data_IF_426439446137
#
_entry.id   IF_426439446137
#
_cell.length_a   1.000
_cell.length_b   1.000
_cell.length_c   1.000
_cell.angle_alpha   90.00
_cell.angle_beta   90.00
_cell.angle_gamma   90.00
#
_symmetry.space_group_name_H-M   'P 1'
#
loop_
_entity.id
_entity.type
_entity.pdbx_description
1 polymer ?
#
# COMPACT_ATOMS: atom_id res chain seq x y z
N UNK A 1 -8.78 17.18 21.80
CA UNK A 1 -9.24 16.08 21.36
C UNK A 1 -10.78 15.91 21.68
N UNK A 2 -11.06 16.10 20.33
CA UNK A 2 -12.76 15.34 20.03
C UNK A 2 -12.52 13.71 19.79
N UNK A 3 -14.05 12.89 19.83
CA UNK A 3 -14.40 11.99 18.92
C UNK A 3 -14.79 12.24 18.07
N UNK A 4 -14.59 11.64 17.14
CA UNK A 4 -15.54 11.95 15.09
C UNK A 4 -15.68 10.50 14.46
N UNK A 5 -16.88 10.60 14.27
CA UNK A 5 -17.30 9.32 12.97
C UNK A 5 -17.11 9.77 12.16
N UNK A 6 -17.09 9.12 11.20
CA UNK A 6 -17.63 9.32 9.64
C UNK A 6 -18.97 8.98 9.41
N UNK A 7 -19.25 10.09 9.02
CA UNK A 7 -21.10 10.12 8.47
C UNK A 7 -21.12 9.84 7.20
N UNK A 8 -20.24 10.46 6.20
CA UNK A 8 -20.34 10.30 4.61
C UNK A 8 -21.55 11.23 4.09
N UNK A 9 -22.53 12.10 4.91
CA UNK A 9 -23.28 13.06 4.70
C UNK A 9 -23.55 13.93 4.15
N UNK A 10 -22.13 14.59 3.83
CA UNK A 10 -21.83 16.00 3.48
C UNK A 10 -22.48 16.18 1.88
N UNK A 11 -23.12 17.35 1.60
CA UNK A 11 -23.00 17.60 0.46
C UNK A 11 -22.48 18.01 -0.70
N UNK A 12 -22.91 17.12 -2.32
CA UNK A 12 -22.07 16.95 -3.03
C UNK A 12 -22.29 18.61 -3.84
N UNK A 13 -20.70 19.12 -3.95
CA UNK A 13 -20.52 19.97 -4.61
C UNK A 13 -19.80 19.67 -5.57
N UNK A 14 -20.04 20.22 -7.07
CA UNK A 14 -19.04 20.39 -8.32
C UNK A 14 -17.86 20.80 -8.42
N UNK A 15 -16.52 20.77 -8.03
CA UNK A 15 -15.45 21.98 -8.36
C UNK A 15 -15.60 22.29 -9.95
N UNK A 16 -15.41 23.48 -9.83
CA UNK A 16 -14.93 24.99 -10.78
C UNK A 16 -13.81 25.57 -10.70
N UNK A 17 -13.36 25.06 -11.64
CA UNK A 17 -11.91 25.87 -12.01
C UNK A 17 -12.00 27.14 -12.79
N UNK A 18 -11.16 27.91 -13.42
CA UNK A 18 -10.79 28.81 -14.53
C UNK A 18 -9.58 28.59 -14.92
N UNK A 19 -9.35 28.88 -15.99
CA UNK A 19 -8.14 28.97 -16.69
C UNK A 19 -8.13 30.31 -17.52
N UNK A 20 -7.14 30.94 -17.31
CA UNK A 20 -7.20 32.48 -18.23
C UNK A 20 -5.74 32.43 -18.74
N UNK A 21 -5.73 32.70 -20.17
CA UNK A 21 -4.26 32.69 -21.02
C UNK A 21 -3.96 34.25 -20.54
N UNK A 22 -2.63 34.44 -20.37
CA UNK A 22 -1.98 35.75 -20.39
C UNK A 22 -0.35 35.61 -20.89
N UNK A 23 -0.12 37.39 -21.19
CA UNK A 23 1.46 37.14 -21.15
C UNK A 23 1.57 37.57 -23.01
N UNK A 24 2.30 37.48 -23.72
CA UNK A 24 2.55 37.16 -25.43
C UNK A 24 2.66 36.08 -25.67
N UNK A 25 0.97 36.64 -26.39
CA UNK A 25 0.83 35.11 -27.06
C UNK A 25 0.77 34.34 -28.01
N UNK A 26 1.60 35.50 -29.73
CA UNK A 26 1.98 34.53 -30.55
C UNK A 26 2.74 33.90 -30.36
N UNK A 27 2.63 32.34 -31.21
CA UNK A 27 3.63 31.37 -31.38
C UNK A 27 3.79 30.44 -30.20
N UNK A 28 3.22 30.51 -28.66
CA UNK A 28 3.70 30.13 -27.88
C UNK A 28 2.50 28.67 -28.03
N UNK A 29 3.28 27.55 -26.73
CA UNK A 29 2.44 26.74 -26.81
C UNK A 29 1.68 26.13 -25.54
N UNK A 30 0.43 26.18 -25.11
CA UNK A 30 -0.65 26.37 -24.08
C UNK A 30 -1.20 25.08 -23.95
N UNK A 31 -0.76 24.01 -22.60
CA UNK A 31 -0.61 22.72 -22.46
C UNK A 31 -1.43 22.70 -21.00
N UNK A 32 -2.44 21.84 -21.04
CA UNK A 32 -3.19 21.21 -20.16
C UNK A 32 -3.13 20.00 -19.72
N UNK A 33 -3.16 19.40 -18.30
CA UNK A 33 -2.28 17.61 -18.64
C UNK A 33 -3.31 17.36 -17.24
N UNK A 34 -3.95 16.62 -17.39
CA UNK A 34 -4.79 15.80 -16.04
C UNK A 34 -3.92 14.33 -16.46
N UNK A 35 -3.34 14.22 -14.94
CA UNK A 35 -2.62 12.86 -14.60
C UNK A 35 -1.06 12.58 -15.72
N UNK A 36 -1.55 11.79 -16.82
CA UNK A 36 -0.28 11.57 -17.96
C UNK A 36 -0.98 11.70 -19.02
N UNK A 37 -1.87 12.47 -19.11
CA UNK A 37 -2.59 13.02 -20.33
C UNK A 37 -2.65 14.46 -20.51
N UNK A 38 -2.02 14.96 -21.75
CA UNK A 38 -2.31 16.53 -21.99
C UNK A 38 -2.71 16.61 -23.65
N UNK A 39 -3.17 17.94 -23.28
CA UNK A 39 -3.64 18.55 -24.41
C UNK A 39 -3.15 19.69 -24.67
N UNK A 40 -2.59 20.15 -26.14
CA UNK A 40 -1.49 21.09 -26.10
C UNK A 40 -2.16 21.97 -27.88
N UNK A 41 -1.84 23.57 -27.15
CA UNK A 41 -2.46 24.18 -28.24
C UNK A 41 -1.32 25.32 -28.86
N UNK A 42 -0.94 25.31 -29.45
CA UNK A 42 -0.07 26.37 -30.08
C UNK A 42 -0.67 27.68 -31.03
N UNK A 43 -0.38 28.75 -30.41
CA UNK A 43 -1.10 30.05 -30.93
C UNK A 43 -0.81 30.78 -31.75
N UNK A 44 -1.59 30.37 -32.98
CA UNK A 44 -1.45 32.05 -33.78
C UNK A 44 -1.02 32.75 -33.68
N UNK A 45 -0.47 33.42 -35.14
CA UNK A 45 0.61 35.25 -34.74
C UNK A 45 -0.71 36.44 -34.36
N UNK A 46 -1.73 35.80 -34.33
CA UNK A 46 -3.03 36.73 -34.10
C UNK A 46 -3.54 36.40 -33.30
N UNK A 47 -3.92 35.18 -32.36
CA UNK A 47 -4.79 34.90 -31.96
C UNK A 47 -4.55 35.49 -30.08
N UNK A 48 -5.65 36.04 -29.87
CA UNK A 48 -6.04 36.59 -28.77
C UNK A 48 -6.48 35.28 -27.75
N UNK A 49 -6.26 36.20 -26.14
CA UNK A 49 -6.62 35.36 -25.01
C UNK A 49 -8.56 34.78 -25.03
N UNK A 50 -9.01 34.97 -25.62
CA UNK A 50 -10.27 34.56 -25.83
C UNK A 50 -10.27 33.67 -27.10
N UNK A 51 -9.40 33.74 -28.13
CA UNK A 51 -9.16 32.35 -29.16
C UNK A 51 -8.17 31.00 -28.77
N UNK A 52 -7.43 31.45 -27.83
CA UNK A 52 -6.85 30.56 -26.85
C UNK A 52 -7.66 29.41 -25.76
N UNK A 53 -8.64 30.80 -25.31
CA UNK A 53 -9.57 29.74 -24.43
C UNK A 53 -10.50 28.93 -24.96
N UNK A 54 -10.76 29.69 -25.89
CA UNK A 54 -11.88 28.59 -26.79
C UNK A 54 -11.18 27.46 -27.52
N UNK A 55 -9.73 27.82 -28.00
CA UNK A 55 -9.67 26.79 -28.85
C UNK A 55 -9.19 25.74 -27.88
N UNK A 56 -8.15 25.64 -26.36
CA UNK A 56 -8.46 25.08 -25.44
C UNK A 56 -9.74 24.07 -24.97
N UNK A 57 -10.72 25.23 -24.83
CA UNK A 57 -12.02 24.74 -24.35
C UNK A 57 -12.53 23.36 -25.73
N UNK A 58 -12.47 23.63 -26.84
CA UNK A 58 -12.90 22.53 -27.94
C UNK A 58 -11.68 21.99 -28.41
N UNK A 59 -10.80 21.78 -27.93
CA UNK A 59 -9.85 20.87 -27.90
C UNK A 59 -10.44 19.77 -26.66
N UNK A 60 -10.06 20.09 -25.42
CA UNK A 60 -11.02 19.51 -23.88
C UNK A 60 -12.42 18.71 -24.58
N UNK A 61 -13.23 19.35 -25.30
CA UNK A 61 -14.31 18.85 -25.56
C UNK A 61 -14.61 17.64 -26.39
N UNK A 62 -13.34 18.08 -27.25
CA UNK A 62 -13.20 17.11 -28.76
C UNK A 62 -12.09 16.13 -27.50
N UNK A 63 -11.70 15.66 -26.47
CA UNK A 63 -11.03 14.29 -26.14
C UNK A 63 -11.81 13.43 -25.63
N UNK A 64 -11.61 12.29 -26.06
CA UNK A 64 -12.21 11.47 -25.60
C UNK A 64 -11.75 10.05 -24.38
N UNK A 65 -10.72 10.93 -24.03
CA UNK A 65 -9.69 10.24 -22.48
C UNK A 65 -10.71 10.27 -21.27
N UNK A 66 -10.63 9.52 -20.58
CA UNK A 66 -11.48 9.37 -19.37
C UNK A 66 -11.49 10.25 -18.46
N UNK A 67 -9.91 10.88 -18.39
CA UNK A 67 -9.97 11.90 -17.23
C UNK A 67 -10.45 13.26 -17.83
N UNK A 68 -10.75 13.42 -19.11
CA UNK A 68 -11.16 14.60 -19.49
C UNK A 68 -12.88 14.79 -19.85
N UNK A 69 -12.90 13.49 -20.31
CA UNK A 69 -14.73 13.02 -20.49
C UNK A 69 -15.49 13.37 -19.02
N UNK A 70 -14.98 13.57 -17.83
CA UNK A 70 -15.75 13.67 -16.61
C UNK A 70 -15.69 15.11 -16.16
N UNK A 71 -15.39 16.01 -17.15
CA UNK A 71 -15.03 17.59 -17.03
C UNK A 71 -15.34 18.32 -17.89
N UNK A 72 -16.76 19.15 -18.09
CA UNK A 72 -17.16 19.61 -19.17
C UNK A 72 -16.05 21.28 -18.90
N UNK A 73 -16.18 21.43 -20.30
CA UNK A 73 -15.20 22.51 -20.60
C UNK A 73 -16.08 24.19 -20.94
N UNK A 74 -16.45 24.97 -20.64
CA UNK A 74 -16.78 26.23 -21.47
C UNK A 74 -16.26 27.36 -21.40
N UNK A 75 -16.03 28.21 -21.89
CA UNK A 75 -15.44 29.83 -22.08
C UNK A 75 -16.48 30.99 -22.22
N UNK A 76 -15.71 32.07 -21.41
CA UNK A 76 -16.38 33.07 -21.46
C UNK A 76 -15.41 34.17 -21.09
N UNK A 77 -14.97 35.43 -22.38
CA UNK A 77 -14.58 36.47 -22.90
C UNK A 77 -12.57 36.44 -22.30
N UNK A 78 -12.54 34.78 -22.91
CA UNK A 78 -11.04 34.68 -22.51
C UNK A 78 -10.91 33.84 -21.04
N UNK A 79 -11.60 33.51 -20.18
CA UNK A 79 -11.76 32.74 -19.21
C UNK A 79 -12.03 31.47 -19.68
N UNK A 80 -11.31 30.33 -19.91
CA UNK A 80 -11.98 28.63 -19.65
C UNK A 80 -12.61 28.40 -18.60
N UNK A 81 -13.75 28.00 -18.67
CA UNK A 81 -14.04 27.17 -16.77
C UNK A 81 -14.00 25.41 -16.98
N UNK A 82 -13.21 24.54 -15.87
CA UNK A 82 -13.60 23.61 -16.05
C UNK A 82 -14.54 23.16 -14.89
N UNK A 83 -15.41 22.31 -15.19
CA UNK A 83 -17.05 22.05 -14.34
C UNK A 83 -16.94 20.53 -13.97
N UNK A 84 -16.39 19.79 -13.04
CA UNK A 84 -16.75 18.65 -12.71
C UNK A 84 -18.08 18.13 -12.90
N UNK A 85 -18.25 17.15 -14.20
CA UNK A 85 -19.42 16.86 -14.18
C UNK A 85 -20.26 15.75 -12.85
N UNK A 86 -19.48 15.21 -12.14
CA UNK A 86 -20.19 14.58 -10.97
C UNK A 86 -19.97 15.67 -9.70
N UNK A 87 -20.91 16.09 -9.12
CA UNK A 87 -20.50 16.85 -8.05
C UNK A 87 -20.15 16.08 -6.94
N UNK A 88 -18.56 16.39 -5.95
CA UNK A 88 -18.51 15.64 -5.22
C UNK A 88 -16.97 14.68 -5.51
N UNK A 89 -17.04 14.98 -7.26
CA UNK A 89 -15.83 14.37 -7.51
C UNK A 89 -14.64 15.33 -8.20
N UNK A 90 -13.57 15.10 -7.55
CA UNK A 90 -12.46 16.18 -7.98
C UNK A 90 -11.72 16.02 -8.96
N UNK A 91 -11.36 16.84 -9.39
CA UNK A 91 -10.00 16.79 -10.63
C UNK A 91 -8.70 17.79 -10.29
N UNK A 92 -7.87 17.10 -10.82
CA UNK A 92 -6.48 18.26 -10.99
C UNK A 92 -6.04 18.61 -12.31
N UNK A 93 -5.89 19.95 -13.05
CA UNK A 93 -5.35 20.06 -13.67
C UNK A 93 -4.03 20.89 -13.98
N UNK A 94 -3.16 20.35 -14.16
CA UNK A 94 -1.67 21.26 -14.66
C UNK A 94 -2.03 21.73 -15.81
N UNK A 95 -1.15 23.08 -15.38
CA UNK A 95 -1.11 24.17 -16.91
C UNK A 95 0.28 24.57 -17.13
N UNK A 96 0.64 24.47 -18.52
CA UNK A 96 2.06 25.24 -18.61
C UNK A 96 1.90 26.02 -19.87
N UNK A 97 2.76 26.76 -20.23
CA UNK A 97 2.88 27.82 -21.40
C UNK A 97 4.54 27.72 -21.46
N UNK A 98 4.84 28.56 -22.91
CA UNK A 98 6.26 28.41 -23.29
C UNK A 98 6.12 29.69 -23.89
N UNK A 99 7.43 30.10 -23.91
CA UNK A 99 8.02 31.59 -24.05
C UNK A 99 7.70 32.34 -22.24
N UNK A 100 7.28 33.52 -22.74
CA UNK A 100 6.54 34.46 -21.66
C UNK A 100 5.05 34.28 -21.46
N UNK A 101 4.62 33.39 -22.36
CA UNK A 101 3.26 33.28 -21.41
C UNK A 101 2.48 32.55 -20.78
N UNK A 102 1.62 32.37 -19.82
CA UNK A 102 1.14 31.92 -18.82
C UNK A 102 -0.12 31.27 -18.83
N UNK A 103 -0.78 30.64 -18.41
CA UNK A 103 -2.11 29.67 -17.82
C UNK A 103 -2.32 30.13 -16.06
N UNK A 104 -3.06 31.34 -15.92
CA UNK A 104 -3.61 31.39 -14.43
C UNK A 104 -4.43 30.03 -14.31
N UNK A 105 -4.14 29.68 -13.04
CA UNK A 105 -5.44 29.01 -12.97
C UNK A 105 -5.83 29.04 -11.61
N UNK A 106 -7.38 28.98 -11.50
CA UNK A 106 -7.69 29.26 -10.00
C UNK A 106 -8.85 28.28 -9.76
N UNK A 107 -9.53 27.80 -8.64
CA UNK A 107 -10.79 26.58 -8.30
C UNK A 107 -11.28 28.35 -7.74
N UNK A 108 -12.38 28.27 -7.92
CA UNK A 108 -13.57 28.97 -7.80
C UNK A 108 -14.41 28.67 -7.04
N UNK A 109 -14.81 27.47 -7.38
CA UNK A 109 -15.71 26.26 -6.07
C UNK A 109 -14.95 24.88 -5.86
N UNK A 110 -15.01 24.92 -4.76
CA UNK A 110 -13.90 23.75 -3.95
C UNK A 110 -14.86 22.25 -4.12
N UNK A 111 -14.24 21.01 -4.58
CA UNK A 111 -15.17 20.18 -4.57
C UNK A 111 -15.20 19.92 -3.01
N UNK A 112 -16.81 19.15 -2.77
CA UNK A 112 -17.19 18.54 -1.78
C UNK A 112 -18.18 17.34 -2.19
N UNK A 113 -18.59 16.53 -1.00
CA UNK A 113 -19.32 15.69 -0.99
C UNK A 113 -19.27 14.48 0.29
N UNK A 114 -19.91 13.68 0.14
CA UNK A 114 -19.93 12.56 1.36
C UNK A 114 -18.83 11.26 1.15
N UNK A 115 -17.93 11.56 -0.11
CA UNK A 115 -17.10 10.69 -0.07
C UNK A 115 -15.41 11.22 0.25
N UNK A 116 -15.55 13.29 0.39
CA UNK A 116 -14.86 13.59 0.80
C UNK A 116 -14.05 13.58 2.44
N UNK A 117 -12.62 14.00 2.70
CA UNK A 117 -12.41 13.77 4.24
C UNK A 117 -12.52 14.67 4.20
N UNK A 118 -12.10 16.06 3.25
CA UNK A 118 -12.00 17.54 3.64
C UNK A 118 -13.66 18.38 4.24
N UNK A 119 -14.88 17.76 3.58
CA UNK A 119 -15.70 18.11 3.75
C UNK A 119 -16.33 17.83 5.09
N UNK A 120 -16.38 18.79 6.14
CA UNK A 120 -17.07 19.18 7.54
C UNK A 120 -17.87 18.36 7.57
N UNK A 121 -19.05 18.34 7.16
CA UNK A 121 -20.35 18.07 7.12
C UNK A 121 -20.52 16.63 7.52
N UNK A 122 -19.40 15.72 6.91
CA UNK A 122 -18.62 14.18 7.28
C UNK A 122 -18.55 13.66 8.17
N UNK A 123 -18.79 14.76 8.77
CA UNK A 123 -17.56 14.23 10.42
C UNK A 123 -19.05 14.66 11.81
N UNK A 124 -19.39 14.33 12.51
CA UNK A 124 -20.20 14.00 13.90
C UNK A 124 -20.40 15.08 14.57
N UNK A 125 -19.16 16.27 14.57
CA UNK A 125 -19.09 17.15 14.85
C UNK A 125 -19.22 18.28 14.04
N UNK A 126 -19.58 18.05 12.73
CA UNK A 126 -19.41 19.09 11.78
C UNK A 126 -18.34 20.12 11.69
N UNK A 127 -16.80 19.12 11.93
CA UNK A 127 -15.50 19.85 12.03
C UNK A 127 -14.84 18.69 11.63
N UNK A 128 -13.74 19.43 10.73
CA UNK A 128 -12.72 18.07 10.20
C UNK A 128 -11.60 17.74 11.30
N UNK A 129 -11.56 16.26 11.45
CA UNK A 129 -10.32 15.75 12.58
C UNK A 129 -9.08 16.63 12.84
N UNK A 130 -8.51 17.27 14.01
CA UNK A 130 -7.28 18.06 13.55
C UNK A 130 -6.06 16.72 14.46
N UNK A 131 -4.90 17.48 15.27
CA UNK A 131 -4.16 16.89 15.77
C UNK A 131 -5.03 16.34 17.28
N UNK A 132 -4.74 15.00 17.73
CA UNK A 132 -4.14 14.81 19.32
C UNK A 132 -6.29 14.40 18.72
N UNK A 133 -7.08 13.85 17.83
CA UNK A 133 -8.53 13.85 17.67
C UNK A 133 -8.25 12.15 17.60
N UNK A 134 -9.57 11.85 17.67
CA UNK A 134 -9.98 10.20 18.06
C UNK A 134 -10.78 9.98 16.73
N UNK A 135 -10.77 9.28 15.68
CA UNK A 135 -11.39 8.88 14.05
C UNK A 135 -12.05 7.76 14.59
N UNK A 136 -13.51 7.37 14.14
CA UNK A 136 -13.46 6.09 14.29
C UNK A 136 -14.76 6.20 12.77
N UNK A 137 -14.88 5.28 12.53
CA UNK A 137 -15.23 4.27 11.09
C UNK A 137 -15.79 3.43 11.70
N UNK A 138 -17.49 3.17 11.85
CA UNK A 138 -18.24 2.32 12.13
C UNK A 138 -19.59 2.10 11.28
N UNK A 139 -20.24 1.16 11.17
CA UNK A 139 -21.63 0.73 10.82
C UNK A 139 -21.97 2.39 9.74
N UNK A 140 -21.03 1.89 8.62
CA UNK A 140 -21.02 2.72 7.83
C UNK A 140 -20.53 2.12 6.29
N UNK A 141 -21.31 2.68 4.86
CA UNK A 141 -20.78 1.92 3.54
C UNK A 141 -20.24 2.89 2.51
N UNK A 142 -20.54 4.46 3.33
CA UNK A 142 -20.06 5.96 2.65
C UNK A 142 -18.50 5.81 2.42
N UNK A 143 -17.82 5.49 0.98
CA UNK A 143 -16.49 5.61 1.65
C UNK A 143 -15.48 6.69 1.60
N UNK A 144 -14.34 6.62 1.45
CA UNK A 144 -13.88 7.99 1.99
C UNK A 144 -12.92 7.81 0.10
N UNK A 145 -12.74 8.80 -0.49
CA UNK A 145 -12.22 8.52 -1.80
C UNK A 145 -11.28 9.60 -2.12
N UNK A 146 -11.47 10.75 -1.41
CA UNK A 146 -11.51 11.89 -1.81
C UNK A 146 -10.57 12.95 -0.47
N UNK A 147 -9.73 14.13 -1.08
CA UNK A 147 -9.47 14.50 0.00
C UNK A 147 -8.23 13.50 1.11
N UNK A 148 -7.29 13.20 0.55
CA UNK A 148 -6.75 12.14 0.95
C UNK A 148 -5.45 12.42 1.47
N UNK A 149 -4.82 13.69 1.08
CA UNK A 149 -3.82 14.46 1.61
C UNK A 149 -4.43 15.32 3.12
N UNK A 150 -3.98 14.42 4.25
CA UNK A 150 -4.23 14.93 5.21
C UNK A 150 -2.88 14.72 6.33
N UNK A 151 -1.82 14.99 5.64
CA UNK A 151 -0.56 14.98 6.48
C UNK A 151 0.11 15.37 7.37
N UNK A 152 -0.64 16.81 7.44
CA UNK A 152 -0.34 17.78 8.46
C UNK A 152 -1.03 17.54 9.62
N UNK A 153 -1.97 16.17 9.75
CA UNK A 153 -2.82 15.79 10.74
C UNK A 153 -2.15 14.67 11.63
N UNK A 154 -2.16 14.22 12.97
CA UNK A 154 -1.33 13.63 13.39
C UNK A 154 -2.71 13.18 15.02
N UNK A 155 -3.42 12.14 14.32
CA UNK A 155 -4.41 11.58 15.42
C UNK A 155 -3.92 11.03 16.61
N UNK A 156 -4.81 10.99 17.54
CA UNK A 156 -4.28 9.86 18.77
C UNK A 156 -4.33 8.87 18.53
N UNK A 157 -5.30 8.89 17.95
CA UNK A 157 -6.39 7.65 17.30
C UNK A 157 -6.86 7.18 16.13
N UNK A 158 -6.66 6.13 15.09
CA UNK A 158 -8.04 5.93 14.34
C UNK A 158 -8.28 4.66 13.95
N UNK A 159 -9.29 4.76 14.38
CA UNK A 159 -10.27 2.87 15.17
C UNK A 159 -11.15 2.32 13.33
N UNK A 160 -11.06 1.87 12.68
CA UNK A 160 -11.69 1.12 11.72
C UNK A 160 -12.62 -0.17 11.64
N UNK A 161 -13.80 0.06 12.44
CA UNK A 161 -14.40 -0.75 13.29
C UNK A 161 -14.74 -2.04 12.21
N UNK A 162 -14.42 -2.93 11.84
CA UNK A 162 -15.04 -4.24 10.97
C UNK A 162 -16.66 -4.10 10.38
N UNK A 163 -17.26 -3.79 11.24
CA UNK A 163 -18.65 -2.64 10.55
C UNK A 163 -18.94 -1.73 9.58
N UNK A 164 -17.69 -1.37 9.35
CA UNK A 164 -17.23 -0.41 8.01
C UNK A 164 -17.25 -0.84 7.31
N UNK A 165 -17.53 -1.09 6.31
CA UNK A 165 -17.83 -1.38 4.65
C UNK A 165 -17.63 -0.90 3.96
N UNK A 166 -17.44 0.31 4.08
CA UNK A 166 -17.04 1.65 3.30
C UNK A 166 -15.61 1.63 2.41
N UNK A 167 -14.90 1.88 1.73
CA UNK A 167 -13.50 2.05 1.10
C UNK A 167 -13.18 3.42 1.66
N UNK A 168 -11.29 2.87 1.89
CA UNK A 168 -10.73 4.09 2.45
C UNK A 168 -10.02 3.80 0.89
N UNK A 169 -9.77 5.35 0.29
CA UNK A 169 -8.32 5.31 -0.77
C UNK A 169 -8.96 4.72 -2.02
N UNK A 170 -8.15 5.29 -3.00
CA UNK A 170 -8.65 5.07 -4.49
C UNK A 170 -8.00 3.63 -4.98
N UNK A 171 -8.41 3.44 -6.10
CA UNK A 171 -7.62 1.75 -6.99
C UNK A 171 -7.32 2.62 -7.40
N UNK A 172 -5.31 2.13 -7.76
CA UNK A 172 -4.33 2.11 -8.06
C UNK A 172 -4.50 2.31 -9.67
N UNK A 173 -5.00 0.98 -10.09
CA UNK A 173 -5.04 0.23 -11.57
C UNK A 173 -6.69 0.25 -12.32
N UNK A 174 -7.26 1.30 -11.67
CA UNK A 174 -8.91 1.94 -11.89
C UNK A 174 -9.19 3.09 -11.86
N UNK A 175 -9.38 4.35 -12.81
CA UNK A 175 -9.74 5.72 -12.39
C UNK A 175 -11.29 5.86 -11.97
N UNK A 176 -11.27 6.30 -10.76
CA UNK A 176 -12.61 6.46 -9.88
C UNK A 176 -13.30 7.60 -10.77
N UNK A 177 -14.53 7.30 -11.49
CA UNK A 177 -15.56 7.97 -12.13
C UNK A 177 -16.73 8.45 -10.98
N UNK A 178 -17.11 8.24 -10.11
CA UNK A 178 -17.77 8.55 -8.83
C UNK A 178 -17.59 7.52 -7.66
N UNK A 179 -18.54 7.32 -6.74
CA UNK A 179 -18.60 6.65 -5.72
C UNK A 179 -18.03 5.03 -5.98
N UNK A 180 -18.92 4.33 -6.73
CA UNK A 180 -18.64 3.08 -6.96
C UNK A 180 -18.25 2.57 -7.97
N UNK A 181 -17.95 3.58 -9.31
CA UNK A 181 -17.89 3.27 -10.63
C UNK A 181 -16.67 4.21 -11.31
N UNK A 182 -15.88 3.17 -11.75
CA UNK A 182 -14.60 2.54 -12.30
C UNK A 182 -14.27 2.66 -13.72
N UNK A 183 -13.76 3.24 -14.47
CA UNK A 183 -12.85 3.14 -15.67
C UNK A 183 -11.74 2.27 -15.50
N UNK A 184 -12.02 0.89 -15.93
CA UNK A 184 -10.74 -0.39 -15.83
C UNK A 184 -9.39 -0.22 -16.62
N UNK A 185 -9.87 0.97 -17.81
CA UNK A 185 -8.80 0.96 -18.66
C UNK A 185 -7.49 2.24 -18.79
N UNK A 186 -7.90 2.89 -17.07
CA UNK A 186 -6.84 3.97 -16.58
C UNK A 186 -6.75 4.23 -15.27
N UNK A 187 -4.95 4.03 -15.16
CA UNK A 187 -4.87 4.10 -13.59
C UNK A 187 -5.67 5.65 -12.80
N UNK A 188 -5.44 5.60 -11.60
CA UNK A 188 -5.54 6.33 -11.02
C UNK A 188 -4.71 7.24 -10.82
N UNK A 189 -4.56 8.90 -11.31
CA UNK A 189 -3.97 9.87 -10.97
C UNK A 189 -3.93 10.35 -9.66
N UNK A 190 -4.98 10.42 -9.04
CA UNK A 190 -4.75 11.44 -7.66
C UNK A 190 -4.37 10.25 -6.97
N UNK A 191 -4.02 11.08 -5.45
CA UNK A 191 -3.51 10.23 -4.38
C UNK A 191 -4.07 8.83 -3.91
N UNK A 192 -3.80 8.00 -3.84
CA UNK A 192 -4.86 6.70 -3.65
C UNK A 192 -4.89 6.32 -1.96
N UNK A 193 -4.05 6.62 -1.10
CA UNK A 193 -3.64 6.75 -0.05
C UNK A 193 -4.40 7.49 0.93
N UNK A 194 -4.82 6.95 1.85
CA UNK A 194 -5.46 8.49 2.75
C UNK A 194 -3.99 8.63 3.90
N UNK A 195 -3.33 9.26 3.38
CA UNK A 195 -2.22 10.17 3.97
C UNK A 195 -2.31 11.17 5.34
N UNK A 196 -2.14 10.39 6.58
CA UNK A 196 -2.86 11.02 7.49
C UNK A 196 -1.76 10.25 9.16
N UNK A 197 -1.15 10.82 9.45
CA UNK A 197 -0.88 10.51 11.02
C UNK A 197 -1.77 10.08 11.95
N UNK A 198 -1.42 9.06 12.27
CA UNK A 198 -2.15 8.62 13.51
C UNK A 198 -1.29 7.59 14.88
N UNK A 199 -1.08 7.74 15.92
CA UNK A 199 -0.24 7.43 16.83
C UNK A 199 -0.87 5.26 17.11
N UNK A 200 -2.18 5.53 17.17
CA UNK A 200 -2.33 4.29 17.04
C UNK A 200 -3.40 4.39 15.85
N UNK A 201 -3.53 2.67 15.45
CA UNK A 201 -4.75 2.25 14.37
C UNK A 201 -4.88 0.97 14.55
N UNK A 202 -6.57 1.19 15.10
CA UNK A 202 -6.91 -0.07 15.29
C UNK A 202 -8.08 -0.31 13.84
N UNK A 203 -7.85 -1.80 13.39
CA UNK A 203 -8.44 -2.23 12.24
C UNK A 203 -9.54 -3.58 12.79
N UNK A 204 -10.79 -3.41 12.41
CA UNK A 204 -11.18 -5.11 12.06
C UNK A 204 -11.81 -5.15 13.58
N UNK A 205 -12.09 -4.67 14.80
CA UNK A 205 -12.41 -4.76 16.12
C UNK A 205 -14.10 -4.66 15.77
N UNK A 206 -14.75 -5.91 16.21
CA UNK A 206 -16.33 -6.38 16.32
C UNK A 206 -16.42 -6.89 17.32
N UNK A 207 -17.69 -6.61 18.20
CA UNK A 207 -18.34 -7.23 19.22
C UNK A 207 -20.15 -7.06 18.74
N UNK A 208 -20.36 -8.53 18.51
CA UNK A 208 -21.07 -8.92 18.47
C UNK A 208 -20.90 -10.46 17.65
N UNK A 209 -22.89 -11.16 17.58
CA UNK A 209 -22.49 -12.81 17.16
C UNK A 209 -21.87 -13.00 15.88
N UNK A 210 -21.64 -11.94 14.87
CA UNK A 210 -21.74 -12.69 13.63
C UNK A 210 -20.67 -11.43 13.18
N UNK A 211 -19.67 -11.52 13.08
CA UNK A 211 -18.41 -10.38 12.16
C UNK A 211 -19.10 -10.12 11.41
N UNK A 212 -19.36 -8.69 10.54
CA UNK A 212 -19.35 -7.70 9.63
C UNK A 212 -18.54 -8.01 8.43
N UNK A 213 -18.37 -8.14 7.38
CA UNK A 213 -17.83 -8.36 6.54
C UNK A 213 -16.64 -7.07 6.19
N UNK A 214 -16.52 -6.19 6.98
CA UNK A 214 -15.03 -5.49 6.87
C UNK A 214 -14.60 -4.86 5.61
N UNK A 215 -14.06 -3.84 5.71
CA UNK A 215 -14.17 -2.92 4.24
C UNK A 215 -12.93 -3.83 3.55
N UNK A 216 -13.15 -4.09 2.05
CA UNK A 216 -12.68 -4.40 1.07
C UNK A 216 -11.62 -3.21 0.87
N UNK A 217 -11.00 -2.42 1.40
CA UNK A 217 -9.82 -1.58 0.73
C UNK A 217 -9.41 -0.51 1.97
N UNK A 218 -8.87 -0.60 2.37
CA UNK A 218 -7.73 0.23 3.63
C UNK A 218 -6.96 0.65 3.10
N UNK A 219 -6.61 2.03 2.47
CA UNK A 219 -5.37 2.52 2.04
C UNK A 219 -4.64 3.58 3.06
N UNK A 220 -3.68 3.41 3.91
CA UNK A 220 -3.27 4.49 5.00
C UNK A 220 -1.77 4.43 4.60
N UNK A 221 -1.33 6.17 4.66
CA UNK A 221 0.14 6.04 4.52
C UNK A 221 -0.03 7.18 5.91
N UNK A 222 0.89 6.39 7.17
CA UNK A 222 1.33 7.10 8.46
C UNK A 222 1.92 8.30 7.87
N UNK A 223 2.70 8.85 6.65
CA UNK A 223 4.56 9.43 6.93
C UNK A 223 5.24 9.32 8.23
N UNK A 224 5.79 9.79 8.58
CA UNK A 224 6.73 9.84 9.58
C UNK A 224 6.43 9.85 11.23
N UNK A 225 5.01 10.02 11.55
CA UNK A 225 4.34 9.27 12.61
C UNK A 225 4.25 8.02 13.21
N UNK A 226 5.04 8.12 14.49
CA UNK A 226 4.83 6.72 15.03
C UNK A 226 3.90 6.21 14.85
N UNK A 227 3.97 4.71 14.47
CA UNK A 227 2.48 4.41 14.41
C UNK A 227 2.32 2.55 15.41
N UNK A 228 1.05 2.81 16.05
CA UNK A 228 1.22 1.30 16.31
C UNK A 228 -0.10 1.00 15.78
N UNK A 229 0.31 -0.32 14.69
CA UNK A 229 -0.90 -0.56 13.69
C UNK A 229 -1.51 -2.31 14.79
N UNK A 230 -2.56 -2.49 14.97
CA UNK A 230 -3.24 -3.64 14.93
C UNK A 230 -4.53 -3.74 14.29
N UNK A 231 -4.18 -4.70 13.27
CA UNK A 231 -5.11 -5.23 12.59
C UNK A 231 -5.63 -6.87 13.26
N UNK A 232 -7.36 -6.63 13.72
CA UNK A 232 -7.69 -7.50 14.72
C UNK A 232 -8.54 -8.52 13.26
N UNK A 233 -9.10 -8.23 12.48
CA UNK A 233 -9.59 -8.86 11.24
C UNK A 233 -9.63 -7.91 10.09
N UNK A 234 -9.99 -8.21 8.89
CA UNK A 234 -10.31 -7.61 7.16
C UNK A 234 -11.53 -8.07 6.70
N UNK A 235 -11.95 -7.87 5.79
CA UNK A 235 -12.22 -8.41 4.65
C UNK A 235 -11.93 -9.42 4.62
N UNK A 236 -12.93 -10.56 4.06
CA UNK A 236 -11.80 -12.01 3.00
C UNK A 236 -11.10 -11.94 1.50
N UNK A 237 -11.92 -10.50 0.94
CA UNK A 237 -11.72 -10.28 0.02
C UNK A 237 -11.32 -8.76 -0.26
N UNK A 238 -10.33 -8.75 -0.76
CA UNK A 238 -10.03 -6.77 -1.69
C UNK A 238 -11.06 -7.26 -2.66
N UNK A 239 -11.24 -5.36 -2.85
CA UNK A 239 -12.02 -5.11 -4.10
C UNK A 239 -11.10 -4.95 -5.66
N UNK A 240 -9.51 -4.59 -4.86
CA UNK A 240 -8.78 -4.53 -6.13
C UNK A 240 -8.39 -5.39 -6.18
N UNK A 241 -7.85 -6.15 -7.31
CA UNK A 241 -7.59 -7.33 -8.06
C UNK A 241 -6.11 -7.63 -7.48
N UNK A 242 -6.42 -8.75 -7.18
CA UNK A 242 -4.59 -9.61 -6.61
C UNK A 242 -4.15 -8.09 -5.45
N UNK A 243 -5.02 -7.62 -4.32
CA UNK A 243 -4.16 -7.04 -3.37
C UNK A 243 -4.85 -7.24 -2.11
N UNK A 244 -4.02 -6.77 -1.03
CA UNK A 244 -4.35 -6.82 0.06
C UNK A 244 -5.67 -5.72 0.56
N UNK A 245 -6.81 -6.22 1.33
CA UNK A 245 -7.77 -4.96 1.73
C UNK A 245 -7.20 -4.19 2.67
N UNK A 246 -6.28 -4.60 3.35
CA UNK A 246 -4.96 -3.56 3.98
C UNK A 246 -4.41 -3.03 3.28
N UNK A 247 -3.79 -2.10 2.83
CA UNK A 247 -2.65 -1.67 2.66
C UNK A 247 -2.19 -0.42 3.72
N UNK A 248 -0.83 -0.68 3.72
CA UNK A 248 -0.16 0.16 4.89
C UNK A 248 0.91 0.82 4.25
N UNK A 249 1.20 2.01 4.58
CA UNK A 249 2.59 2.84 4.55
C UNK A 249 2.56 3.51 5.97
N UNK A 250 4.46 3.66 6.40
CA UNK A 250 4.67 4.53 7.25
C UNK A 250 6.55 4.38 7.38
N UNK A 251 6.70 5.71 7.71
CA UNK A 251 8.19 6.09 7.36
C UNK A 251 8.94 5.59 8.87
N UNK A 252 8.43 5.60 9.83
CA UNK A 252 9.02 5.97 11.30
C UNK A 252 9.73 4.75 11.99
N UNK A 253 11.00 5.13 12.07
CA UNK A 253 11.76 3.77 12.77
C UNK A 253 11.37 2.96 13.74
N UNK A 254 10.53 3.15 14.46
CA UNK A 254 9.65 2.68 15.89
C UNK A 254 8.27 2.48 15.49
N UNK A 255 7.92 2.00 14.73
CA UNK A 255 6.96 1.24 13.91
C UNK A 255 6.52 0.18 14.48
N UNK A 256 5.30 -0.13 14.94
CA UNK A 256 5.01 -1.66 15.45
C UNK A 256 3.68 -2.22 14.77
N UNK A 257 3.98 -3.15 13.86
CA UNK A 257 2.68 -3.57 13.63
C UNK A 257 2.16 -4.79 14.01
N UNK A 258 0.43 -4.84 14.40
CA UNK A 258 0.31 -6.52 14.88
C UNK A 258 -0.67 -7.14 14.22
N UNK A 259 -1.33 -8.27 13.82
CA UNK A 259 -1.96 -8.61 12.79
C UNK A 259 -2.37 -10.12 13.37
N UNK A 260 -3.71 -10.28 13.90
CA UNK A 260 -4.38 -11.61 14.58
C UNK A 260 -5.26 -12.16 13.58
N UNK A 261 -5.74 -11.58 12.57
CA UNK A 261 -6.47 -12.19 11.42
C UNK A 261 -6.48 -11.40 10.39
N UNK A 262 -6.65 -12.22 9.14
CA UNK A 262 -7.10 -10.86 7.93
C UNK A 262 -6.07 -10.82 6.83
N UNK A 263 -6.06 -9.67 5.92
CA UNK A 263 -5.33 -9.76 4.82
C UNK A 263 -4.57 -8.44 5.39
N UNK A 264 -3.07 -7.95 5.22
CA UNK A 264 -2.30 -6.82 5.34
C UNK A 264 -0.92 -7.04 4.39
N UNK A 265 -0.93 -5.67 3.95
CA UNK A 265 -0.26 -5.55 2.62
C UNK A 265 0.58 -4.57 3.02
N UNK A 266 2.18 -4.13 3.05
CA UNK A 266 3.17 -3.39 3.67
C UNK A 266 3.56 -2.96 2.76
N UNK A 267 3.68 -1.92 1.80
CA UNK A 267 4.15 -1.32 0.90
C UNK A 267 4.15 -2.41 0.04
N UNK A 268 3.18 -2.90 -0.59
CA UNK A 268 3.19 -4.24 -1.01
C UNK A 268 2.50 -3.84 -2.47
N UNK A 269 2.01 -2.78 -2.88
CA UNK A 269 0.73 -2.17 -3.97
C UNK A 269 1.24 -1.80 -4.98
N UNK A 270 2.06 -1.10 -4.84
CA UNK A 270 3.18 -0.50 -6.19
C UNK A 270 4.41 -0.51 -6.09
N UNK A 271 5.12 -1.06 -7.33
CA UNK A 271 6.61 -1.00 -6.92
C UNK A 271 7.76 0.36 -6.57
N UNK A 272 8.25 0.28 -5.80
CA UNK A 272 9.15 1.55 -5.18
C UNK A 272 8.17 2.24 -4.23
N UNK A 273 7.22 1.83 -3.64
CA UNK A 273 6.34 1.77 -2.10
C UNK A 273 7.41 1.18 -1.41
N UNK A 274 7.80 2.16 0.16
CA UNK A 274 8.74 2.21 0.99
C UNK A 274 8.05 1.83 2.43
N UNK A 275 8.42 1.21 3.26
CA UNK A 275 8.18 1.26 4.89
C UNK A 275 8.99 0.91 5.80
N UNK A 276 8.88 1.60 6.77
CA UNK A 276 9.65 1.00 7.93
C UNK A 276 8.93 0.45 9.07
N UNK A 277 9.34 -0.81 9.62
CA UNK A 277 8.60 -0.81 10.82
C UNK A 277 9.62 -2.06 11.71
N UNK A 278 10.00 -1.63 12.82
CA UNK A 278 11.18 -1.89 13.83
C UNK A 278 10.47 -3.36 14.41
N UNK A 279 8.82 -3.58 14.66
CA UNK A 279 8.18 -4.73 15.27
C UNK A 279 7.52 -5.29 14.23
N UNK A 280 7.43 -6.31 13.52
CA UNK A 280 5.67 -7.30 12.96
C UNK A 280 6.14 -7.92 13.93
N UNK A 281 4.13 -8.29 14.97
CA UNK A 281 4.01 -9.39 15.40
C UNK A 281 2.56 -9.82 14.40
N UNK A 282 2.94 -11.29 14.03
CA UNK A 282 1.58 -12.02 13.24
C UNK A 282 1.34 -13.68 14.40
N UNK A 283 -0.01 -13.10 14.60
CA UNK A 283 -0.38 -13.91 15.97
C UNK A 283 -1.91 -14.97 15.31
N UNK A 284 -2.21 -15.90 16.00
CA UNK A 284 -3.19 -16.65 15.31
C UNK A 284 -4.46 -16.38 16.27
N UNK A 285 -5.95 -17.13 16.01
CA UNK A 285 -6.97 -16.37 16.78
C UNK A 285 -7.77 -17.89 16.58
N UNK A 286 -7.19 -19.28 15.59
CA UNK A 286 -7.68 -20.04 15.76
C UNK A 286 -7.05 -21.34 14.54
N UNK A 287 -6.52 -20.93 13.79
CA UNK A 287 -6.26 -21.89 12.51
C UNK A 287 -4.58 -21.18 12.55
N UNK A 288 -3.44 -22.35 12.60
CA UNK A 288 -2.16 -21.70 12.51
C UNK A 288 -1.52 -21.36 11.27
N UNK A 289 -2.08 -21.66 10.15
CA UNK A 289 -1.87 -21.45 8.66
C UNK A 289 -2.49 -20.56 8.32
N UNK A 290 -3.34 -20.23 8.08
CA UNK A 290 -4.68 -19.00 7.38
C UNK A 290 -5.14 -18.41 8.17
N UNK A 291 -4.96 -17.89 9.13
CA UNK A 291 -5.91 -16.89 10.13
C UNK A 291 -5.25 -15.36 9.56
N UNK A 292 -4.09 -15.18 9.28
CA UNK A 292 -3.50 -13.76 8.44
C UNK A 292 -2.73 -14.58 7.39
N UNK A 293 -2.47 -13.26 6.42
CA UNK A 293 -1.62 -13.27 5.17
C UNK A 293 -1.16 -12.16 5.50
N UNK A 294 0.28 -11.86 5.70
CA UNK A 294 1.06 -10.28 5.28
C UNK A 294 1.78 -10.70 3.93
N UNK A 295 1.73 -9.29 3.58
CA UNK A 295 2.45 -9.59 2.22
C UNK A 295 3.44 -7.89 2.78
N UNK A 296 4.33 -8.20 2.61
CA UNK A 296 5.99 -7.50 2.54
C UNK A 296 6.47 -7.05 1.30
N UNK A 297 6.39 -5.97 1.05
CA UNK A 297 7.06 -5.27 -0.01
C UNK A 297 8.61 -5.34 0.03
N UNK A 298 8.93 -4.70 -1.38
CA UNK A 298 10.85 -4.57 -1.29
C UNK A 298 11.50 -3.78 -1.00
N UNK A 299 10.70 -2.82 -0.43
CA UNK A 299 11.34 -1.29 -0.07
C UNK A 299 11.25 -1.46 1.42
N UNK A 300 10.49 -2.20 1.97
CA UNK A 300 10.38 -2.71 3.82
C UNK A 300 12.13 -2.52 4.25
N UNK A 301 11.80 -1.26 5.33
CA UNK A 301 13.14 -1.76 6.17
C UNK A 301 12.36 -2.56 7.00
N UNK A 302 12.59 -4.26 7.69
CA UNK A 302 11.59 -4.40 8.77
C UNK A 302 12.97 -4.82 9.70
N UNK A 303 13.28 -4.75 10.82
CA UNK A 303 13.89 -5.34 11.94
C UNK A 303 13.72 -6.82 12.21
N UNK A 304 12.47 -6.69 12.93
CA UNK A 304 11.87 -8.23 14.04
C UNK A 304 10.53 -8.52 13.20
N UNK A 305 10.96 -9.81 12.82
CA UNK A 305 9.56 -10.14 12.58
C UNK A 305 9.33 -11.45 13.57
N UNK A 306 8.41 -11.64 14.35
CA UNK A 306 7.49 -12.56 14.94
C UNK A 306 6.83 -13.03 14.58
N UNK A 307 6.78 -14.20 14.30
CA UNK A 307 5.39 -14.97 13.78
C UNK A 307 4.78 -16.43 14.12
N UNK A 308 3.55 -16.31 14.49
CA UNK A 308 2.88 -17.49 15.78
C UNK A 308 2.26 -18.01 15.04
N UNK A 309 1.36 -17.71 13.98
CA UNK A 309 1.00 -18.53 12.97
C UNK A 309 0.96 -17.52 11.09
N UNK A 310 -0.06 -17.88 10.78
CA UNK A 310 -0.39 -17.28 9.77
C UNK A 310 0.48 -18.00 8.24
N UNK A 311 0.40 -16.60 7.09
CA UNK A 311 1.17 -16.87 5.56
C UNK A 311 1.67 -15.39 6.02
N UNK A 312 2.95 -15.67 5.79
CA UNK A 312 4.30 -15.09 5.41
C UNK A 312 4.99 -14.35 3.81
N UNK A 313 4.58 -13.82 2.82
CA UNK A 313 5.75 -13.38 2.06
C UNK A 313 6.12 -12.35 2.06
N UNK A 314 7.10 -12.74 2.37
CA UNK A 314 8.71 -11.54 2.71
C UNK A 314 9.47 -11.15 1.83
N UNK A 315 9.45 -10.30 0.98
CA UNK A 315 10.02 -9.41 -0.01
C UNK A 315 10.71 -8.59 0.20
N UNK A 316 11.75 -8.52 1.39
CA UNK A 316 12.55 -6.97 2.08
C UNK A 316 13.49 -8.30 2.99
N UNK A 317 14.64 -7.18 2.96
CA UNK A 317 16.07 -7.61 4.31
C UNK A 317 14.99 -7.67 6.04
N UNK A 318 15.47 -8.51 6.25
CA UNK A 318 14.92 -8.85 7.82
C UNK A 318 16.15 -9.09 9.02
N UNK A 319 16.51 -8.25 9.93
CA UNK A 319 17.54 -8.58 10.75
C UNK A 319 16.78 -9.79 11.65
N UNK A 320 15.92 -9.92 12.35
CA UNK A 320 15.77 -10.78 13.47
C UNK A 320 14.21 -11.87 12.93
N UNK A 321 14.07 -12.72 12.48
CA UNK A 321 12.99 -13.52 12.39
C UNK A 321 13.20 -14.64 12.99
N UNK A 322 11.71 -14.66 14.07
CA UNK A 322 11.22 -15.52 14.95
C UNK A 322 10.06 -16.43 14.64
N UNK A 323 9.88 -17.34 13.71
CA UNK A 323 9.04 -18.35 13.28
C UNK A 323 8.99 -19.46 14.46
N UNK A 324 7.59 -19.62 15.27
CA UNK A 324 7.18 -20.39 16.08
C UNK A 324 6.33 -21.26 15.44
N UNK A 325 4.93 -20.87 14.52
CA UNK A 325 4.38 -21.39 13.18
C UNK A 325 3.87 -21.12 12.62
N UNK A 326 3.09 -21.23 11.19
CA UNK A 326 2.80 -20.83 10.55
C UNK A 326 3.55 -21.07 9.03
N UNK A 327 3.28 -20.28 7.68
CA UNK A 327 4.39 -20.31 6.64
C UNK A 327 4.84 -19.10 6.48
N UNK A 328 6.53 -19.29 6.54
CA UNK A 328 7.32 -18.18 5.60
C UNK A 328 7.60 -18.70 3.78
N UNK A 329 6.94 -17.66 3.25
CA UNK A 329 7.99 -17.78 1.77
C UNK A 329 8.52 -16.19 1.45
N UNK A 330 9.81 -16.57 1.18
CA UNK A 330 10.41 -15.21 0.72
C UNK A 330 11.13 -15.19 -0.33
N UNK A 331 10.52 -14.17 -1.28
CA UNK A 331 11.11 -13.62 -3.07
C UNK A 331 12.66 -12.54 -2.79
N UNK A 332 13.17 -12.21 -3.82
CA UNK A 332 13.45 -11.20 -4.52
C UNK A 332 15.01 -11.64 -4.09
N UNK A 333 15.81 -10.51 -3.63
CA UNK A 333 17.42 -10.63 -3.37
C UNK A 333 17.29 -10.13 -1.74
N UNK A 334 17.26 -10.90 -1.00
CA UNK A 334 17.09 -10.58 0.74
C UNK A 334 18.74 -11.30 1.29
N UNK A 335 18.99 -10.41 2.04
CA UNK A 335 19.77 -10.60 3.42
C UNK A 335 19.06 -10.61 4.51
N UNK A 336 19.37 -12.18 5.02
CA UNK A 336 18.45 -12.21 6.83
C UNK A 336 19.62 -12.55 7.40
N UNK A 337 19.75 -12.18 8.39
CA UNK A 337 20.89 -12.08 9.39
C UNK A 337 20.70 -13.23 10.70
N UNK A 338 19.37 -13.45 11.36
CA UNK A 338 19.06 -13.99 12.34
C UNK A 338 17.41 -14.68 11.39
N UNK A 339 17.90 -16.24 11.33
CA UNK A 339 16.57 -16.60 10.61
C UNK A 339 16.37 -18.09 11.35
N UNK A 340 14.90 -18.19 12.51
CA UNK A 340 14.50 -18.80 13.76
C UNK A 340 13.48 -19.78 13.25
N UNK A 341 13.48 -20.86 12.75
CA UNK A 341 12.30 -21.72 12.17
C UNK A 341 11.80 -22.97 12.89
N UNK A 342 10.24 -22.75 13.49
CA UNK A 342 10.06 -23.57 13.85
C UNK A 342 8.72 -24.08 13.08
N UNK A 343 8.23 -23.64 12.45
CA UNK A 343 7.03 -23.98 11.20
C UNK A 343 7.64 -24.00 10.17
N UNK A 344 6.97 -24.08 9.09
CA UNK A 344 7.34 -24.06 7.42
C UNK A 344 7.36 -22.67 7.00
N UNK A 345 9.37 -22.92 6.13
CA UNK A 345 9.77 -21.65 5.62
C UNK A 345 9.97 -22.48 4.03
N UNK A 346 9.50 -21.80 3.47
CA UNK A 346 9.73 -22.06 1.75
C UNK A 346 11.07 -20.37 1.19
N UNK A 347 12.21 -20.14 1.46
CA UNK A 347 13.29 -19.61 1.54
C UNK A 347 13.49 -19.30 -0.04
N UNK A 348 12.77 -19.29 -1.11
CA UNK A 348 13.10 -18.54 -2.68
C UNK A 348 13.68 -17.63 -3.11
N UNK A 349 14.61 -16.71 -2.21
CA UNK A 349 15.32 -15.77 -2.31
C UNK A 349 16.48 -15.78 -2.52
N UNK A 350 17.25 -15.03 -3.02
CA UNK A 350 18.69 -15.07 -3.93
C UNK A 350 19.68 -14.56 -2.94
N UNK A 351 19.75 -14.21 -2.04
CA UNK A 351 20.64 -13.31 -0.85
C UNK A 351 21.63 -14.80 0.15
N UNK A 352 21.75 -14.10 0.92
CA UNK A 352 22.85 -14.44 2.05
C UNK A 352 22.37 -15.14 3.26
N UNK A 353 22.35 -15.76 4.18
CA UNK A 353 21.36 -16.26 5.20
C UNK A 353 22.83 -16.32 6.19
N UNK A 354 23.03 -15.39 7.05
CA UNK A 354 24.05 -15.52 8.11
C UNK A 354 23.69 -16.46 9.01
N UNK A 355 22.64 -16.87 9.74
CA UNK A 355 22.62 -17.46 10.76
C UNK A 355 20.86 -18.16 10.48
N UNK A 356 21.11 -19.31 10.21
CA UNK A 356 20.02 -20.23 9.78
C UNK A 356 19.72 -21.23 10.98
N UNK A 357 18.73 -21.36 12.03
CA UNK A 357 18.33 -22.26 12.91
C UNK A 357 17.05 -23.17 12.67
N UNK A 358 16.92 -24.08 12.66
CA UNK A 358 16.36 -24.52 12.31
C UNK A 358 15.64 -25.40 13.43
N UNK A 359 14.71 -25.18 13.86
CA UNK A 359 13.93 -25.92 15.76
C UNK A 359 13.43 -26.71 15.39
N UNK A 360 12.81 -27.43 16.68
CA UNK A 360 12.36 -28.79 16.99
C UNK A 360 11.13 -28.54 15.87
N UNK A 361 11.13 -29.69 15.11
CA UNK A 361 10.14 -29.80 14.00
C UNK A 361 9.93 -29.14 13.07
N UNK A 362 10.91 -27.85 12.87
CA UNK A 362 10.52 -26.98 11.92
C UNK A 362 11.30 -27.32 10.66
N UNK A 363 10.39 -26.89 9.23
CA UNK A 363 11.10 -27.09 7.93
C UNK A 363 11.29 -26.37 7.20
N UNK A 364 12.64 -26.39 6.44
CA UNK A 364 13.47 -25.28 5.95
C UNK A 364 13.60 -25.91 4.51
N UNK A 365 12.58 -25.30 3.24
CA UNK A 365 12.70 -25.37 1.39
C UNK A 365 13.78 -24.29 1.53
N UNK A 366 14.94 -24.71 0.44
CA UNK A 366 15.84 -24.05 -0.49
C UNK A 366 15.74 -24.66 -1.43
N UNK A 367 15.27 -25.71 -1.98
CA UNK A 367 15.18 -26.33 -3.40
C UNK A 367 14.51 -25.39 -4.43
N UNK A 368 14.02 -24.20 -4.13
CA UNK A 368 13.24 -23.32 -5.66
C UNK A 368 14.02 -22.54 -6.51
N UNK A 369 15.24 -22.52 -5.56
CA UNK A 369 15.68 -21.77 -6.56
C UNK A 369 17.61 -22.17 -6.49
N UNK A 370 18.09 -22.01 -7.93
CA UNK A 370 18.91 -22.82 -8.20
C UNK A 370 20.56 -21.53 -8.47
N UNK A 371 19.88 -20.32 -7.61
CA UNK A 371 21.42 -19.15 -8.08
C UNK A 371 22.18 -19.39 -6.61
N UNK A 372 22.96 -19.03 -6.99
CA UNK A 372 24.32 -18.64 -5.59
C UNK A 372 23.87 -17.88 -4.00
N UNK A 373 23.82 -18.71 -2.92
CA UNK A 373 23.89 -18.05 -1.66
C UNK A 373 24.91 -18.93 -0.92
N UNK A 374 24.89 -18.66 0.48
CA UNK A 374 25.79 -18.36 1.62
C UNK A 374 24.57 -18.79 2.43
N UNK A 375 24.64 -19.83 3.39
CA UNK A 375 24.52 -19.76 4.57
C UNK A 375 25.86 -19.92 5.62
N UNK A 376 25.90 -18.61 6.59
CA UNK A 376 27.25 -18.60 7.48
C UNK A 376 27.42 -19.99 8.40
N UNK A 377 26.15 -19.68 9.12
CA UNK A 377 25.84 -20.59 10.36
C UNK A 377 24.62 -21.65 10.17
N UNK A 378 24.42 -22.67 10.18
CA UNK A 378 23.31 -23.65 9.88
C UNK A 378 23.08 -24.64 11.45
N UNK A 379 22.32 -24.01 12.05
CA UNK A 379 21.60 -25.09 13.39
C UNK A 379 20.16 -25.96 12.92
N UNK A 380 20.57 -27.52 13.14
CA UNK A 380 19.24 -28.52 12.93
C UNK A 380 19.03 -29.19 14.12
N UNK A 381 17.56 -28.93 15.12
CA UNK A 381 17.17 -29.36 16.16
C UNK A 381 16.69 -30.86 15.76
N UNK A 382 15.98 -31.74 16.70
CA UNK A 382 15.35 -32.62 16.87
C UNK A 382 14.19 -32.01 15.95
N UNK A 383 14.42 -33.33 14.87
CA UNK A 383 12.95 -33.89 13.98
C UNK A 383 12.72 -32.57 12.89
N UNK A 384 13.81 -31.61 12.99
CA UNK A 384 14.03 -30.84 11.79
C UNK A 384 14.22 -31.29 10.31
N UNK A 385 13.75 -30.59 9.54
CA UNK A 385 14.05 -30.78 8.22
C UNK A 385 15.01 -29.61 7.35
N UNK A 386 15.68 -30.05 6.30
CA UNK A 386 16.25 -29.00 4.87
C UNK A 386 16.14 -29.53 4.18
N UNK A 387 15.60 -29.06 3.11
CA UNK A 387 15.87 -29.00 1.86
C UNK A 387 16.55 -28.54 0.78
N UNK A 388 17.00 -29.00 0.39
CA UNK A 388 18.25 -28.51 -0.53
C UNK A 388 18.84 -28.84 -2.17
N UNK A 389 17.39 -29.70 -2.15
CA UNK A 389 17.35 -29.88 -3.53
C UNK A 389 16.96 -29.24 -5.14
N UNK A 390 17.64 -28.77 -5.23
CA UNK A 390 17.43 -27.64 -6.42
C UNK A 390 18.09 -27.96 -7.90
N UNK A 391 18.50 -29.14 -7.80
CA UNK A 391 18.98 -29.66 -9.25
C UNK A 391 20.73 -29.14 -9.60
N UNK A 392 21.21 -28.08 -8.12
CA UNK A 392 22.62 -27.75 -8.79
C UNK A 392 23.46 -27.65 -7.29
N UNK A 393 24.09 -28.49 -7.24
CA UNK A 393 24.86 -28.68 -6.19
C UNK A 393 25.84 -27.46 -5.93
N UNK A 394 25.96 -26.46 -6.57
CA UNK A 394 27.15 -25.35 -6.76
C UNK A 394 25.92 -24.39 -6.08
N UNK A 395 24.65 -24.06 -6.05
CA UNK A 395 23.88 -23.05 -5.76
C UNK A 395 23.78 -22.58 -3.88
N UNK A 396 23.96 -23.56 -3.38
CA UNK A 396 24.25 -23.39 -1.61
C UNK A 396 25.15 -23.81 -0.95
N UNK A 397 25.87 -23.12 -0.34
CA UNK A 397 27.32 -22.87 0.54
C UNK A 397 27.32 -22.59 1.74
N UNK A 398 27.72 -23.69 2.66
CA UNK A 398 27.48 -23.48 3.74
C UNK A 398 29.38 -23.20 4.17
N UNK A 399 29.42 -22.09 5.01
CA UNK A 399 30.80 -21.17 5.36
C UNK A 399 31.08 -22.67 6.66
N UNK A 400 30.36 -22.53 7.40
CA UNK A 400 31.08 -23.14 8.74
C UNK A 400 30.28 -24.68 8.93
N UNK A 401 29.48 -25.17 7.68
CA UNK A 401 28.66 -26.29 8.03
C UNK A 401 27.36 -26.34 8.57
N UNK A 402 26.99 -28.03 8.80
CA UNK A 402 25.87 -27.97 8.97
C UNK A 402 25.62 -28.36 11.00
N UNK A 403 25.33 -27.82 11.22
CA UNK A 403 25.57 -28.42 13.16
C UNK A 403 24.21 -29.15 13.49
N UNK A 404 24.08 -30.43 13.91
CA UNK A 404 23.19 -30.82 15.19
C UNK A 404 23.52 -30.37 16.36
N UNK A 405 22.23 -29.82 16.61
CA UNK A 405 22.36 -29.30 17.97
C UNK A 405 21.32 -30.20 19.12
N UNK A 406 22.00 -30.64 19.98
CA UNK A 406 21.06 -31.45 21.01
C UNK A 406 20.48 -32.24 20.33
N UNK A 407 20.48 -33.18 18.93
CA UNK A 407 19.90 -33.89 18.62
C UNK A 407 20.92 -34.92 17.69
N UNK A 408 20.54 -35.79 17.81
CA UNK A 408 21.41 -37.07 16.72
C UNK A 408 21.09 -36.92 15.43
N UNK A 409 22.26 -37.46 14.77
CA UNK A 409 21.99 -37.00 12.74
C UNK A 409 20.96 -37.73 12.44
N UNK A 410 20.34 -39.07 12.87
CA UNK A 410 19.40 -39.61 12.64
C UNK A 410 17.97 -39.11 12.79
N UNK A 411 18.03 -37.96 13.67
CA UNK A 411 16.90 -37.27 14.05
C UNK A 411 16.67 -36.10 13.19
N UNK A 412 17.46 -36.29 12.28
CA UNK A 412 17.02 -34.69 10.96
C UNK A 412 16.94 -35.30 9.70
N UNK A 413 16.22 -34.85 9.34
CA UNK A 413 16.18 -34.99 7.86
C UNK A 413 16.72 -34.31 6.78
N UNK A 414 17.75 -34.15 5.74
CA UNK A 414 18.74 -33.49 5.30
C UNK A 414 18.44 -33.77 3.67
N UNK A 415 17.78 -33.73 3.15
CA UNK A 415 17.45 -33.73 1.59
C UNK A 415 18.88 -33.11 0.63
N UNK A 416 19.67 -33.62 0.35
CA UNK A 416 20.83 -33.61 0.06
C UNK A 416 20.33 -33.28 -2.17
N UNK A 417 21.06 -32.06 -2.73
CA UNK A 417 21.85 -32.63 -4.33
C UNK A 417 21.81 -34.22 -4.62
N UNK A 418 21.52 -34.46 -5.33
CA UNK A 418 22.08 -35.72 -6.29
C UNK A 418 23.38 -35.85 -6.49
N UNK A 419 24.48 -36.88 -5.81
CA UNK A 419 25.72 -36.95 -6.07
C UNK A 419 26.81 -35.74 -5.31
N UNK A 420 26.48 -35.41 -4.23
CA UNK A 420 26.98 -34.86 -3.47
C UNK A 420 28.44 -35.61 -2.68
N UNK A 421 29.38 -35.14 -2.68
CA UNK A 421 30.49 -34.97 -1.91
C UNK A 421 29.94 -34.20 -0.39
N UNK A 422 30.28 -35.12 0.69
CA UNK A 422 30.13 -34.33 2.16
C UNK A 422 31.80 -34.03 2.42
N UNK A 423 32.16 -33.06 3.18
CA UNK A 423 33.09 -33.33 3.73
C UNK A 423 32.60 -32.62 5.48
N UNK A 424 32.86 -33.93 6.57
CA UNK A 424 32.98 -33.59 7.49
C UNK A 424 34.01 -32.83 8.28
N UNK A 425 34.03 -31.49 8.83
CA UNK A 425 34.84 -30.66 9.17
C UNK A 425 35.43 -31.44 10.93
N UNK A 426 34.60 -31.27 11.68
CA UNK A 426 34.89 -31.95 13.24
C UNK A 426 33.73 -32.82 13.57
N UNK A 427 33.86 -33.77 13.70
CA UNK A 427 32.95 -34.24 15.22
C UNK A 427 33.45 -34.32 16.28
N UNK A 428 32.81 -33.46 17.42
CA UNK A 428 33.51 -33.12 18.76
C UNK A 428 32.51 -34.07 19.76
#
# INVERSE_FOLDING_TARGET
MATLYWKGCGPAVAQVTTITPSGTLPSETFTLTVGNTSLSYTAGGSDTATDIAQALTDLWNASTHAYHTSITASQDTGVMTLTSDIPGVPFDVATSATGSATLTTNTITVNRGPNDWATAANWSTGSLPTNGDTVIFENSSVPVLFGLDQSAVTLAALHIKQSYVGKIGLNDAAFTVDADTYQTCQCEYRDTYLAIGATSIEIGQHAGATPPAGSSRIKLDTGATQTTLHVLNTASVSSDNNQQPVRWIGHHASNVVRILRGKLGIASNLPGEAATVSNLYIGQAGRLGSDALVVIGSGVTLTDLHQAGGTVLLGCDVTNIHQSAGTLSTFGSLALSNVTIAGEADLMHIGDITNLIIAHDGQVDLSHQSASRTVTNCYVYNGAALNLNNGNPLSISFTNGIDCVQTAPQNVTINWWPNVRLNTSAIV
#
